data_IF_932213180822
#
_entry.id   IF_932213180822
#
_cell.length_a   1.000
_cell.length_b   1.000
_cell.length_c   1.000
_cell.angle_alpha   90.00
_cell.angle_beta   90.00
_cell.angle_gamma   90.00
#
_symmetry.space_group_name_H-M   'P 1'
#
loop_
_entity.id
_entity.type
_entity.pdbx_description
1 polymer ?
#
# COMPACT_ATOMS: atom_id res chain seq x y z
N UNK A 1 -1.95 -3.17 -13.11
CA UNK A 1 -2.65 -2.63 -13.65
C UNK A 1 -2.33 -1.07 -14.09
N UNK A 2 -1.68 -0.23 -13.55
CA UNK A 2 -1.58 1.29 -13.84
C UNK A 2 -0.29 1.07 -14.76
N UNK A 3 0.60 0.34 -14.50
CA UNK A 3 1.83 0.32 -16.03
C UNK A 3 0.85 0.03 -17.27
N UNK A 4 -0.11 -0.66 -17.27
CA UNK A 4 -1.10 -0.83 -18.44
C UNK A 4 -1.62 0.18 -18.52
N UNK A 5 -2.39 0.91 -17.38
CA UNK A 5 -2.89 2.18 -17.92
C UNK A 5 -2.12 3.62 -18.51
N UNK A 6 -1.07 3.74 -17.76
CA UNK A 6 0.16 4.65 -18.03
C UNK A 6 0.73 3.97 -19.71
N UNK A 7 1.19 3.04 -19.80
CA UNK A 7 1.01 2.66 -21.65
C UNK A 7 -0.32 3.17 -22.40
N UNK A 8 -1.19 2.72 -21.98
CA UNK A 8 -2.65 2.72 -22.78
C UNK A 8 -2.64 4.48 -22.94
N UNK A 9 -2.37 5.06 -21.98
CA UNK A 9 -2.65 6.36 -22.35
C UNK A 9 -1.50 7.05 -22.66
N UNK A 10 -0.51 6.60 -22.99
CA UNK A 10 0.66 6.94 -24.02
C UNK A 10 0.12 6.72 -24.98
N UNK A 11 -0.48 5.84 -25.38
CA UNK A 11 -0.44 5.28 -26.73
C UNK A 11 -1.71 6.23 -27.23
N UNK A 12 -2.81 6.86 -26.78
CA UNK A 12 -3.52 7.43 -27.04
C UNK A 12 -3.24 8.82 -27.08
N UNK A 13 -2.18 9.26 -26.69
CA UNK A 13 -1.54 10.44 -26.81
C UNK A 13 -0.81 10.44 -27.99
N UNK A 14 -0.49 9.31 -28.84
CA UNK A 14 0.39 9.49 -29.72
C UNK A 14 -0.15 9.08 -31.06
N UNK A 15 -1.71 8.23 -30.71
CA UNK A 15 -2.45 8.09 -31.51
C UNK A 15 -3.13 9.63 -32.02
N UNK A 16 -3.18 10.16 -31.04
CA UNK A 16 -4.36 11.82 -31.72
C UNK A 16 -3.36 13.08 -31.55
N UNK A 17 -1.92 13.00 -31.79
CA UNK A 17 -1.33 13.66 -32.36
C UNK A 17 -0.09 13.52 -33.15
N UNK A 18 0.71 12.59 -33.64
CA UNK A 18 1.48 11.81 -34.54
C UNK A 18 0.99 10.62 -35.88
N UNK A 19 -0.30 10.27 -35.54
CA UNK A 19 -0.71 9.75 -36.96
C UNK A 19 -0.09 8.46 -36.84
N UNK A 20 -1.02 7.84 -37.71
CA UNK A 20 -1.23 6.17 -37.77
C UNK A 20 -0.52 5.27 -38.02
N UNK A 21 1.18 5.39 -38.05
CA UNK A 21 2.17 5.10 -39.22
C UNK A 21 2.44 3.90 -38.06
N UNK A 22 2.56 3.11 -36.71
CA UNK A 22 3.19 2.40 -36.01
C UNK A 22 2.26 1.52 -35.53
N UNK A 23 2.50 0.13 -36.39
CA UNK A 23 1.90 -1.37 -35.57
C UNK A 23 2.18 -1.71 -34.36
N UNK A 24 3.23 -1.28 -33.51
CA UNK A 24 3.96 -1.09 -32.11
C UNK A 24 4.20 -0.03 -31.98
N UNK A 25 3.37 0.50 -30.93
CA UNK A 25 3.75 1.75 -30.36
C UNK A 25 4.44 1.57 -28.87
N UNK A 26 6.15 1.92 -29.23
CA UNK A 26 7.48 1.87 -28.71
C UNK A 26 6.93 3.35 -28.16
N UNK A 27 7.18 3.59 -26.66
CA UNK A 27 6.91 4.65 -26.08
C UNK A 27 8.19 5.79 -26.78
N UNK A 28 8.38 6.76 -26.83
CA UNK A 28 9.10 7.70 -27.21
C UNK A 28 10.28 8.14 -26.08
N UNK A 29 11.42 8.61 -26.35
CA UNK A 29 12.31 9.32 -25.41
C UNK A 29 11.87 10.36 -24.77
N UNK A 30 10.59 11.30 -25.50
CA UNK A 30 9.92 12.16 -24.65
C UNK A 30 8.74 11.75 -24.13
N UNK A 31 8.05 10.91 -24.38
CA UNK A 31 7.05 10.07 -22.97
C UNK A 31 7.81 9.73 -21.66
N UNK A 32 8.65 9.08 -22.03
CA UNK A 32 10.00 8.92 -21.31
C UNK A 32 10.20 9.73 -20.23
N UNK A 33 10.75 10.89 -20.78
CA UNK A 33 11.13 12.35 -20.06
C UNK A 33 9.76 13.02 -19.41
N UNK A 34 8.83 12.84 -19.99
CA UNK A 34 7.38 13.43 -19.77
C UNK A 34 7.49 12.73 -18.07
N UNK A 35 7.15 11.12 -18.26
CA UNK A 35 6.19 10.65 -17.35
C UNK A 35 7.21 10.28 -15.93
N UNK A 36 9.02 10.64 -16.40
CA UNK A 36 9.98 10.38 -15.53
C UNK A 36 9.83 12.23 -14.48
N UNK A 37 10.01 12.66 -14.91
CA UNK A 37 9.34 14.48 -14.86
C UNK A 37 8.34 14.62 -13.75
N UNK A 38 6.71 13.49 -14.03
CA UNK A 38 5.79 13.48 -13.34
C UNK A 38 5.47 12.71 -12.20
N UNK A 39 6.51 11.45 -12.01
CA UNK A 39 7.02 10.54 -11.47
C UNK A 39 7.84 11.23 -10.19
N UNK A 40 8.87 12.14 -10.83
CA UNK A 40 9.51 13.11 -9.75
C UNK A 40 8.77 14.11 -9.04
N UNK A 41 7.91 14.96 -9.38
CA UNK A 41 7.14 15.63 -9.35
C UNK A 41 6.28 14.96 -8.01
N UNK A 42 5.59 13.59 -8.48
CA UNK A 42 4.78 12.60 -7.52
C UNK A 42 5.45 12.22 -6.41
N UNK A 43 6.57 11.74 -6.32
CA UNK A 43 7.82 11.43 -4.92
C UNK A 43 7.87 12.84 -4.27
N UNK A 44 8.13 13.63 -4.96
CA UNK A 44 8.16 15.21 -4.00
C UNK A 44 7.24 15.44 -3.37
N UNK A 45 6.26 15.49 -3.77
CA UNK A 45 4.35 16.04 -3.34
C UNK A 45 4.16 14.65 -2.13
N UNK A 46 4.27 13.42 -2.60
CA UNK A 46 4.06 12.05 -1.58
C UNK A 46 5.01 12.48 -0.20
N UNK A 47 6.40 12.72 -0.42
CA UNK A 47 7.11 13.02 0.53
C UNK A 47 6.64 14.18 1.63
N UNK A 48 6.20 15.31 0.80
CA UNK A 48 5.50 16.19 1.93
C UNK A 48 4.51 15.87 2.55
N UNK A 49 3.36 15.17 1.84
CA UNK A 49 1.82 15.17 2.42
C UNK A 49 1.24 15.28 1.67
N UNK A 50 1.49 16.02 0.12
CA UNK A 50 0.38 17.23 -0.76
C UNK A 50 -0.36 16.24 -1.06
N UNK A 51 -1.64 17.19 -1.01
CA UNK A 51 -2.60 16.11 -2.87
C UNK A 51 -2.72 17.12 -3.66
N UNK A 52 -2.36 18.53 -3.49
CA UNK A 52 -2.55 19.87 -3.93
C UNK A 52 -1.26 20.50 -4.18
N UNK A 53 -0.47 20.98 -5.53
CA UNK A 53 0.35 21.79 -5.73
C UNK A 53 0.16 22.66 -6.32
N UNK A 54 1.28 23.77 -6.87
CA UNK A 54 0.50 25.06 -7.55
C UNK A 54 2.05 25.31 -8.97
N UNK A 55 2.07 25.76 -9.60
CA UNK A 55 2.68 25.71 -10.38
C UNK A 55 4.15 26.26 -9.95
N UNK A 56 4.54 26.60 -9.42
CA UNK A 56 6.12 26.45 -8.74
C UNK A 56 6.69 25.27 -8.78
N UNK A 57 5.52 24.26 -8.22
CA UNK A 57 6.19 22.77 -8.19
C UNK A 57 6.34 22.03 -8.92
N UNK A 58 5.52 22.45 -10.63
CA UNK A 58 5.33 22.01 -11.63
C UNK A 58 7.10 22.26 -12.08
N UNK A 59 7.39 23.27 -11.94
CA UNK A 59 8.65 24.59 -12.66
C UNK A 59 9.87 23.63 -11.53
N UNK A 60 9.44 23.66 -10.53
CA UNK A 60 10.82 23.09 -10.06
C UNK A 60 10.79 21.29 -9.93
N UNK A 61 9.99 21.00 -10.47
CA UNK A 61 9.82 19.18 -11.30
C UNK A 61 10.42 19.66 -12.69
N UNK A 62 10.76 21.32 -13.46
CA UNK A 62 11.34 20.63 -14.92
C UNK A 62 9.76 20.64 -16.22
N UNK A 63 8.83 20.49 -15.52
CA UNK A 63 7.24 20.50 -16.32
C UNK A 63 7.26 22.38 -16.51
N UNK A 64 7.05 22.67 -17.52
CA UNK A 64 6.39 23.80 -18.10
C UNK A 64 4.84 23.65 -18.49
N UNK A 65 3.98 24.17 -17.92
CA UNK A 65 2.48 24.37 -18.06
C UNK A 65 2.25 24.87 -19.01
N UNK A 66 3.16 25.81 -19.70
CA UNK A 66 2.86 26.78 -21.04
C UNK A 66 2.94 25.85 -22.31
N UNK A 67 3.67 24.41 -22.21
CA UNK A 67 3.69 23.66 -22.96
C UNK A 67 2.07 22.62 -23.83
N UNK A 68 2.08 22.59 -24.27
CA UNK A 68 0.82 21.95 -24.98
C UNK A 68 0.75 20.58 -24.78
N UNK A 69 1.81 19.66 -24.51
CA UNK A 69 2.12 18.80 -24.19
C UNK A 69 1.93 18.15 -22.88
N UNK A 70 1.53 19.16 -21.56
CA UNK A 70 1.61 18.85 -20.53
C UNK A 70 -0.51 19.13 -20.33
N UNK A 71 -0.58 19.55 -21.34
CA UNK A 71 -2.42 20.13 -21.55
C UNK A 71 -2.86 19.36 -22.95
N UNK A 72 -2.62 17.94 -23.09
CA UNK A 72 -2.86 17.10 -24.56
C UNK A 72 -2.57 15.74 -23.81
N UNK A 73 -3.38 14.78 -24.11
CA UNK A 73 -3.45 13.67 -23.80
C UNK A 73 -3.38 12.86 -22.23
N UNK A 74 -1.96 12.31 -21.96
CA UNK A 74 -1.49 11.86 -20.78
C UNK A 74 -1.47 12.47 -20.01
N UNK A 75 -1.03 14.11 -19.48
CA UNK A 75 -1.14 14.76 -18.62
C UNK A 75 -2.84 15.28 -18.09
N UNK A 76 -4.00 14.87 -18.87
CA UNK A 76 -5.50 15.62 -18.44
C UNK A 76 -5.95 14.47 -18.02
N UNK A 77 -5.46 13.54 -18.22
CA UNK A 77 -5.88 11.84 -17.68
C UNK A 77 -5.28 11.59 -16.53
N UNK A 78 -4.00 12.32 -15.87
CA UNK A 78 -3.29 11.99 -14.65
C UNK A 78 -3.39 13.46 -13.63
N UNK A 79 -3.35 14.47 -13.93
CA UNK A 79 -3.17 15.72 -13.68
C UNK A 79 -4.97 16.36 -13.84
N UNK A 80 -5.02 17.38 -13.04
CA UNK A 80 -6.45 18.00 -12.69
C UNK A 80 -5.88 19.88 -12.19
N UNK A 81 -6.52 20.45 -12.91
CA UNK A 81 -6.12 21.64 -12.89
C UNK A 81 -7.33 22.36 -12.50
N UNK A 82 -7.47 22.93 -10.94
CA UNK A 82 -8.55 23.48 -10.31
C UNK A 82 -8.45 25.04 -9.87
N UNK A 83 -9.55 25.93 -9.83
CA UNK A 83 -8.94 26.75 -9.07
C UNK A 83 -9.40 27.10 -7.48
N UNK A 84 -8.55 27.35 -7.13
CA UNK A 84 -8.29 27.49 -5.76
C UNK A 84 -9.47 28.64 -5.21
N UNK A 85 -9.77 28.76 -3.74
CA UNK A 85 -10.76 29.94 -3.40
C UNK A 85 -10.35 31.43 -3.80
N UNK A 86 -8.96 31.45 -3.61
CA UNK A 86 -8.17 32.74 -4.63
C UNK A 86 -7.97 32.86 -6.07
N UNK A 87 -8.79 31.89 -6.80
CA UNK A 87 -8.39 32.12 -8.41
C UNK A 87 -7.44 31.91 -8.80
N UNK A 88 -6.47 31.49 -7.65
CA UNK A 88 -5.28 30.95 -7.90
C UNK A 88 -5.32 29.53 -8.78
N UNK A 89 -4.28 29.39 -9.31
CA UNK A 89 -4.19 27.92 -10.28
C UNK A 89 -3.94 26.71 -9.29
N UNK A 90 -4.69 25.80 -8.87
CA UNK A 90 -3.71 24.62 -8.21
C UNK A 90 -3.97 23.56 -8.92
N UNK A 91 -3.20 21.97 -8.84
CA UNK A 91 -3.06 21.26 -9.74
C UNK A 91 -2.94 20.03 -8.42
N UNK A 92 -3.58 18.57 -8.96
CA UNK A 92 -3.50 17.48 -8.52
C UNK A 92 -3.39 16.49 -8.78
N UNK A 93 -2.54 15.20 -8.80
CA UNK A 93 -3.29 14.01 -9.59
C UNK A 93 -4.56 13.56 -9.20
N UNK A 94 -5.55 13.08 -10.87
CA UNK A 94 -6.62 12.73 -10.86
C UNK A 94 -7.09 11.83 -9.48
N UNK A 95 -5.93 11.11 -8.94
CA UNK A 95 -6.02 9.44 -8.04
C UNK A 95 -4.92 9.93 -7.25
N UNK A 96 -5.34 9.38 -6.01
CA UNK A 96 -3.63 9.47 -4.97
C UNK A 96 -3.04 8.57 -5.45
N UNK A 97 -3.69 6.83 -6.01
CA UNK A 97 -2.88 6.45 -5.92
C UNK A 97 -1.92 6.07 -7.44
N UNK A 98 -2.50 7.42 -8.32
CA UNK A 98 -1.62 7.51 -9.39
C UNK A 98 -0.57 8.19 -9.01
N UNK A 99 -0.43 8.91 -8.01
CA UNK A 99 0.67 9.79 -7.46
C UNK A 99 1.39 8.93 -6.83
N UNK A 100 0.98 7.92 -6.18
CA UNK A 100 1.85 6.87 -5.55
C UNK A 100 2.66 5.78 -6.24
N UNK A 101 1.55 5.66 -7.25
CA UNK A 101 1.75 4.64 -8.55
C UNK A 101 3.50 5.14 -9.23
N UNK A 102 2.78 6.52 -10.23
CA UNK A 102 4.13 7.41 -10.60
C UNK A 102 5.29 7.50 -9.58
N UNK A 103 4.96 7.70 -8.57
CA UNK A 103 6.21 8.31 -7.50
C UNK A 103 7.01 6.64 -7.11
N UNK A 104 6.37 5.78 -7.35
CA UNK A 104 6.97 4.37 -7.20
C UNK A 104 8.23 4.07 -8.31
N UNK A 105 7.14 4.44 -9.94
CA UNK A 105 8.12 4.22 -10.68
C UNK A 105 9.33 4.93 -10.78
N UNK A 106 9.34 6.75 -10.40
CA UNK A 106 10.64 7.43 -10.38
C UNK A 106 11.24 6.90 -9.64
N UNK A 107 10.93 6.05 -8.18
CA UNK A 107 12.15 5.96 -7.48
C UNK A 107 12.77 4.29 -7.85
N UNK A 108 11.94 3.49 -8.98
CA UNK A 108 12.58 2.37 -9.25
C UNK A 108 13.23 2.52 -10.43
N UNK A 109 12.71 3.41 -11.01
CA UNK A 109 14.18 3.97 -12.17
C UNK A 109 14.97 5.11 -11.49
N UNK A 110 15.12 5.56 -10.99
CA UNK A 110 16.56 5.37 -10.32
C UNK A 110 17.61 5.10 -9.85
N UNK A 111 16.89 4.28 -9.14
CA UNK A 111 17.22 2.60 -8.73
C UNK A 111 18.58 1.84 -9.48
N UNK A 112 17.54 1.62 -10.47
CA UNK A 112 18.08 0.26 -11.90
C UNK A 112 18.87 1.66 -13.07
N UNK A 113 18.72 2.60 -13.46
CA UNK A 113 19.10 3.00 -14.35
C UNK A 113 19.85 3.90 -13.92
N UNK A 114 19.79 4.88 -12.82
CA UNK A 114 20.77 6.00 -12.26
C UNK A 114 21.87 5.18 -11.27
N UNK A 115 21.56 4.32 -10.57
CA UNK A 115 22.08 3.48 -9.38
C UNK A 115 22.07 4.74 -8.35
N UNK A 116 20.63 4.92 -7.84
CA UNK A 116 20.65 5.92 -6.64
C UNK A 116 19.07 5.36 -6.16
N UNK A 117 20.04 5.41 -4.63
CA UNK A 117 18.45 5.47 -3.90
C UNK A 117 18.17 6.53 -3.20
N UNK A 118 17.11 7.24 -3.95
CA UNK A 118 16.62 9.00 -3.56
C UNK A 118 15.46 8.98 -2.46
N UNK A 119 15.16 7.41 -1.64
CA UNK A 119 14.74 7.54 -1.07
C UNK A 119 15.45 8.26 0.74
N UNK A 120 16.93 7.75 0.60
CA UNK A 120 18.06 8.51 1.38
C UNK A 120 18.02 10.09 1.18
N UNK A 121 17.59 11.01 2.08
CA UNK A 121 17.93 12.32 2.31
C UNK A 121 19.48 12.26 2.95
N UNK A 122 20.25 12.52 1.99
CA UNK A 122 21.80 13.04 2.47
C UNK A 122 22.98 11.04 1.88
N UNK A 123 23.14 11.15 1.18
CA UNK A 123 24.19 11.11 0.12
C UNK A 123 25.04 12.02 -0.20
N UNK A 124 25.75 12.76 0.73
CA UNK A 124 26.79 14.02 0.12
C UNK A 124 27.86 13.48 -0.38
N UNK A 125 28.42 11.76 -0.59
CA UNK A 125 28.98 10.96 -0.96
C UNK A 125 28.57 10.15 -2.22
N UNK A 126 29.09 10.22 -3.31
CA UNK A 126 28.87 9.07 -4.21
C UNK A 126 29.01 7.94 -3.31
N UNK A 127 28.56 6.50 -3.51
CA UNK A 127 28.64 5.59 -2.57
C UNK A 127 29.73 4.97 -3.62
N UNK A 128 30.60 4.54 -3.55
CA UNK A 128 31.82 3.60 -4.04
C UNK A 128 31.00 2.17 -4.96
N UNK A 129 29.56 1.49 -4.38
CA UNK A 129 29.45 0.49 -4.83
C UNK A 129 27.96 0.98 -5.22
N UNK A 130 27.90 0.14 -5.93
CA UNK A 130 26.15 -0.51 -7.09
C UNK A 130 24.81 -0.69 -5.64
N UNK A 131 24.10 -0.05 -5.52
CA UNK A 131 22.75 0.61 -4.60
C UNK A 131 21.69 -1.00 -5.36
N UNK A 132 21.69 -1.94 -4.03
CA UNK A 132 21.17 -3.04 -4.23
C UNK A 132 19.48 -2.73 -3.94
N UNK A 133 18.80 -3.54 -5.03
CA UNK A 133 17.70 -3.10 -5.28
C UNK A 133 16.67 -4.05 -3.57
N UNK A 134 17.20 -4.45 -2.43
CA UNK A 134 16.99 -5.46 -1.26
C UNK A 134 17.45 -3.80 -0.58
N UNK A 135 17.99 -3.30 -0.82
CA UNK A 135 18.09 -2.32 0.20
C UNK A 135 17.54 -0.89 0.15
N UNK A 136 17.14 -0.60 -1.54
CA UNK A 136 16.08 0.16 -1.48
C UNK A 136 14.48 -0.11 -0.99
N UNK A 137 14.45 -1.41 -1.27
CA UNK A 137 13.30 -2.13 -0.71
C UNK A 137 13.22 -2.11 0.39
N UNK A 138 14.43 -2.38 1.38
CA UNK A 138 14.54 -2.00 2.82
C UNK A 138 14.06 -1.08 3.77
N UNK A 139 14.67 0.54 3.14
CA UNK A 139 14.46 1.48 2.98
C UNK A 139 12.93 2.12 2.89
N UNK A 140 12.72 1.21 1.95
CA UNK A 140 11.11 1.96 1.60
C UNK A 140 10.08 1.38 2.44
N UNK A 141 10.49 -0.22 3.04
CA UNK A 141 9.81 -0.85 4.19
C UNK A 141 9.60 0.14 5.58
N UNK A 142 10.81 0.78 6.33
CA UNK A 142 10.88 1.56 6.81
C UNK A 142 10.14 2.76 7.08
N UNK A 143 10.51 3.14 6.07
CA UNK A 143 9.60 4.86 5.61
C UNK A 143 8.06 4.55 5.67
N UNK A 144 7.32 3.65 5.31
CA UNK A 144 6.33 2.97 5.14
C UNK A 144 5.97 2.53 6.92
N UNK A 145 6.33 1.93 7.37
CA UNK A 145 6.21 1.51 8.84
C UNK A 145 6.37 2.68 10.05
N UNK A 146 7.17 3.76 9.27
CA UNK A 146 7.18 4.98 10.40
C UNK A 146 6.44 6.04 9.91
N UNK A 147 5.59 5.99 8.68
CA UNK A 147 4.37 6.81 8.53
C UNK A 147 3.08 6.56 9.41
N UNK A 148 3.29 7.98 10.08
CA UNK A 148 1.95 7.94 11.02
C UNK A 148 0.64 7.46 10.44
N UNK A 149 0.65 7.59 8.81
CA UNK A 149 -0.57 7.48 8.58
C UNK A 149 -1.21 6.52 7.41
N UNK A 150 0.18 5.84 7.32
CA UNK A 150 0.24 4.97 6.40
C UNK A 150 0.33 5.66 4.53
N UNK A 151 0.65 7.12 4.47
CA UNK A 151 0.37 7.17 2.99
C UNK A 151 1.20 6.87 2.06
N UNK A 152 2.35 5.83 3.00
CA UNK A 152 3.26 5.13 1.90
C UNK A 152 2.82 3.94 1.68
N UNK A 153 1.62 3.13 2.05
CA UNK A 153 1.48 1.75 1.77
C UNK A 153 1.32 1.19 0.22
N UNK A 154 0.61 2.01 -0.26
CA UNK A 154 0.48 1.90 -1.38
C UNK A 154 1.56 1.67 -2.29
N UNK A 155 2.27 3.43 -2.29
CA UNK A 155 3.59 3.46 -2.65
C UNK A 155 4.63 2.37 -2.59
N UNK A 156 4.53 2.02 -1.02
CA UNK A 156 5.71 0.49 -1.07
C UNK A 156 5.25 -0.61 -1.93
N UNK A 157 4.11 -0.91 -1.85
CA UNK A 157 3.22 -1.84 -3.02
C UNK A 157 3.68 -1.88 -4.18
N UNK A 158 3.36 -0.81 -5.05
CA UNK A 158 3.76 -0.09 -6.34
C UNK A 158 5.09 -0.69 -6.24
N UNK A 159 6.07 0.18 -5.79
CA UNK A 159 7.52 -0.19 -5.41
C UNK A 159 8.21 -1.64 -5.57
N UNK A 160 7.58 -2.30 -4.60
CA UNK A 160 8.02 -3.81 -4.59
C UNK A 160 7.09 -4.71 -6.06
N UNK A 161 6.28 -4.30 -6.57
CA UNK A 161 5.35 -4.77 -7.58
C UNK A 161 6.12 -4.74 -8.93
N UNK A 162 6.78 -3.06 -9.02
CA UNK A 162 7.49 -2.83 -10.42
C UNK A 162 8.93 -3.38 -10.31
N UNK A 163 9.25 -3.94 -8.96
CA UNK A 163 10.55 -4.92 -8.62
C UNK A 163 10.41 -6.63 -9.36
N UNK A 164 9.19 -6.94 -9.74
CA UNK A 164 9.16 -8.23 -10.69
C UNK A 164 9.93 -8.01 -11.57
N UNK A 165 10.45 -9.61 -12.02
CA UNK A 165 11.07 -9.45 -13.51
C UNK A 165 10.00 -9.83 -14.50
N UNK A 166 8.72 -9.43 -14.05
CA UNK A 166 7.45 -9.81 -15.29
C UNK A 166 6.71 -9.11 -15.45
N UNK A 167 7.10 -7.84 -14.91
CA UNK A 167 6.55 -5.98 -14.93
C UNK A 167 8.13 -5.54 -16.27
N UNK A 168 9.47 -6.04 -16.04
CA UNK A 168 10.55 -5.35 -16.96
C UNK A 168 9.71 -5.29 -18.44
N UNK A 169 9.70 -6.68 -19.09
CA UNK A 169 9.23 -6.43 -20.56
C UNK A 169 8.27 -5.13 -20.66
N UNK A 170 7.21 -4.80 -20.08
CA UNK A 170 6.45 -3.84 -19.79
C UNK A 170 6.79 -2.24 -20.23
N UNK A 171 7.85 -2.30 -19.07
CA UNK A 171 8.42 -1.05 -18.70
C UNK A 171 9.96 -1.17 -20.26
N UNK A 172 9.54 -1.58 -21.07
CA UNK A 172 11.02 -1.76 -22.13
C UNK A 172 10.95 -0.23 -23.12
N UNK A 173 10.60 0.85 -22.73
CA UNK A 173 10.57 2.42 -23.32
C UNK A 173 11.29 3.34 -21.94
N UNK A 174 10.86 2.65 -20.44
CA UNK A 174 11.25 3.56 -19.31
C UNK A 174 12.36 3.20 -18.33
N UNK A 175 13.21 1.62 -18.88
CA UNK A 175 14.19 1.39 -18.60
C UNK A 175 15.11 1.13 -19.36
N UNK A 176 16.35 1.74 -19.65
CA UNK A 176 17.20 1.88 -20.67
C UNK A 176 17.81 -0.26 -20.96
N UNK A 177 18.01 -0.77 -21.78
CA UNK A 177 18.46 -2.09 -21.82
C UNK A 177 19.86 -1.87 -21.31
N UNK A 178 19.76 -1.82 -20.19
CA UNK A 178 21.52 -1.74 -19.55
C UNK A 178 21.55 -3.58 -19.28
N UNK A 179 21.21 -3.96 -20.26
CA UNK A 179 21.38 -5.88 -20.29
C UNK A 179 22.12 -6.26 -20.95
N UNK A 180 23.13 -5.55 -21.01
CA UNK A 180 24.38 -6.31 -22.09
C UNK A 180 25.74 -5.86 -22.65
N UNK A 181 26.35 -4.40 -21.87
CA UNK A 181 27.70 -4.13 -21.49
C UNK A 181 27.89 -3.91 -20.30
N UNK A 182 28.15 -5.18 -19.71
CA UNK A 182 29.05 -5.25 -18.64
C UNK A 182 30.35 -4.40 -18.46
N UNK A 183 31.00 -3.61 -18.08
CA UNK A 183 32.56 -3.59 -18.06
C UNK A 183 33.16 -4.92 -17.03
N UNK A 184 33.50 -5.51 -17.63
CA UNK A 184 34.58 -6.37 -16.69
C UNK A 184 34.16 -6.94 -15.02
N UNK A 185 33.43 -8.12 -14.80
CA UNK A 185 33.30 -8.22 -13.63
C UNK A 185 34.84 -8.20 -12.94
N UNK A 186 35.00 -7.62 -11.72
CA UNK A 186 35.87 -7.61 -10.70
C UNK A 186 35.42 -9.30 -9.76
N UNK A 187 36.11 -10.21 -10.03
CA UNK A 187 35.76 -11.67 -9.17
C UNK A 187 35.49 -11.64 -7.82
N UNK A 188 35.80 -9.97 -6.71
CA UNK A 188 34.94 -9.71 -5.66
C UNK A 188 34.30 -9.23 -4.58
N UNK A 189 33.32 -8.87 -6.24
CA UNK A 189 31.83 -8.53 -6.08
C UNK A 189 30.81 -9.23 -6.37
N UNK A 190 30.49 -10.21 -4.99
CA UNK A 190 29.18 -10.63 -5.35
C UNK A 190 27.82 -10.15 -5.75
N UNK A 191 27.19 -9.19 -6.89
CA UNK A 191 26.56 -9.30 -7.19
C UNK A 191 25.31 -9.98 -7.21
N UNK A 192 24.23 -10.13 -5.97
CA UNK A 192 23.27 -10.67 -6.38
C UNK A 192 22.50 -10.70 -7.12
N UNK A 193 21.51 -11.57 -7.74
CA UNK A 193 20.84 -11.68 -8.73
C UNK A 193 19.46 -10.66 -8.31
N UNK A 194 18.72 -10.57 -9.19
CA UNK A 194 17.07 -9.65 -8.96
C UNK A 194 16.59 -10.42 -7.94
N UNK A 195 16.60 -12.09 -8.07
CA UNK A 195 15.66 -12.66 -7.99
C UNK A 195 16.38 -12.90 -6.25
N UNK A 196 17.60 -12.63 -5.64
CA UNK A 196 18.43 -13.16 -4.49
C UNK A 196 17.88 -11.54 -3.85
N UNK A 197 17.76 -10.07 -4.44
CA UNK A 197 17.49 -8.95 -3.97
C UNK A 197 15.98 -9.07 -3.07
N UNK A 198 15.11 -9.93 -4.71
CA UNK A 198 13.77 -10.41 -3.85
C UNK A 198 13.48 -11.06 -2.78
N UNK A 199 14.28 -12.38 -2.53
CA UNK A 199 14.54 -13.40 -1.54
C UNK A 199 14.43 -12.46 -0.49
N UNK A 200 15.67 -11.76 -0.46
CA UNK A 200 16.02 -10.51 0.80
C UNK A 200 15.38 -9.74 1.57
N UNK A 201 14.27 -9.44 0.27
CA UNK A 201 13.53 -8.23 0.71
C UNK A 201 12.06 -9.11 1.70
N UNK A 202 11.87 -10.55 0.44
CA UNK A 202 10.69 -11.21 1.66
C UNK A 202 11.17 -11.69 3.08
N UNK A 203 12.41 -12.04 3.06
CA UNK A 203 12.73 -12.33 4.44
C UNK A 203 12.88 -11.04 5.47
N UNK A 204 13.37 -10.02 4.94
CA UNK A 204 13.10 -8.73 5.33
C UNK A 204 11.51 -8.26 6.09
N UNK A 205 10.81 -8.53 5.53
CA UNK A 205 9.13 -8.29 5.43
C UNK A 205 8.59 -9.27 6.68
N UNK A 206 9.18 -10.33 6.03
CA UNK A 206 8.69 -11.31 7.08
C UNK A 206 9.06 -11.36 8.92
N UNK A 207 10.12 -10.24 8.92
CA UNK A 207 10.59 -10.20 9.98
C UNK A 207 10.35 -8.93 10.75
N UNK A 208 9.92 -7.77 9.88
CA UNK A 208 9.06 -7.25 10.09
C UNK A 208 7.65 -7.33 10.51
N UNK A 209 6.82 -8.10 9.99
CA UNK A 209 5.68 -8.68 10.36
C UNK A 209 5.49 -9.05 11.85
N UNK A 210 6.58 -9.63 12.51
CA UNK A 210 6.93 -10.80 13.31
C UNK A 210 7.28 -9.36 14.69
N UNK A 211 7.52 -7.97 14.08
CA UNK A 211 8.27 -6.96 15.48
C UNK A 211 6.93 -6.05 15.48
N UNK A 212 6.02 -5.93 14.30
CA UNK A 212 5.23 -4.75 14.36
C UNK A 212 4.21 -4.94 15.14
N UNK A 213 3.83 -4.47 15.56
CA UNK A 213 2.39 -3.60 16.57
C UNK A 213 1.21 -3.76 15.96
N UNK A 214 1.82 -2.68 15.21
CA UNK A 214 0.12 -2.18 14.18
C UNK A 214 -0.53 -3.44 13.33
N UNK A 215 -2.05 -3.73 13.58
CA UNK A 215 -2.83 -4.50 12.81
C UNK A 215 -2.72 -4.17 11.53
N UNK A 216 -2.83 -2.72 11.32
CA UNK A 216 -2.74 -1.65 10.01
C UNK A 216 -1.84 -2.06 9.20
N UNK A 217 -0.65 -2.08 9.47
CA UNK A 217 0.78 -2.07 8.37
C UNK A 217 1.09 -3.89 8.68
N UNK A 218 0.79 -4.49 9.54
CA UNK A 218 1.03 -5.74 9.46
C UNK A 218 0.18 -6.09 7.96
N UNK A 219 -1.12 -5.82 7.93
CA UNK A 219 -2.12 -6.05 6.94
C UNK A 219 -1.00 -5.73 5.30
N UNK A 220 -0.82 -3.84 5.57
CA UNK A 220 0.39 -3.74 4.55
C UNK A 220 1.33 -4.97 4.00
N UNK A 221 2.04 -5.20 5.36
CA UNK A 221 3.10 -6.37 4.80
C UNK A 221 2.62 -7.34 3.97
N UNK A 222 1.83 -7.82 4.52
CA UNK A 222 1.03 -9.04 3.76
C UNK A 222 0.23 -9.00 2.24
N UNK A 223 0.24 -7.47 2.31
CA UNK A 223 -0.20 -7.46 0.76
C UNK A 223 1.08 -7.03 -0.10
N UNK A 224 2.38 -6.39 0.73
CA UNK A 224 3.72 -6.35 -0.19
C UNK A 224 3.88 -7.60 -0.40
N UNK A 225 4.06 -8.92 0.83
CA UNK A 225 4.30 -10.62 0.43
C UNK A 225 3.66 -11.08 -0.99
N UNK A 226 2.06 -10.41 -0.53
CA UNK A 226 1.56 -10.85 -2.31
C UNK A 226 1.74 -10.38 -3.26
N UNK A 227 2.02 -8.85 -3.41
CA UNK A 227 2.63 -8.25 -4.30
C UNK A 227 4.08 -8.73 -5.33
N UNK A 228 5.08 -9.49 -4.20
CA UNK A 228 6.10 -10.38 -4.21
C UNK A 228 6.15 -11.84 -4.53
N UNK A 229 4.66 -12.16 -4.64
CA UNK A 229 4.37 -13.37 -4.87
C UNK A 229 4.31 -14.35 -3.62
N UNK A 230 5.12 -14.37 -2.60
CA UNK A 230 5.64 -14.79 -1.06
C UNK A 230 4.01 -15.03 -0.73
N UNK A 231 3.50 -16.03 -0.60
CA UNK A 231 2.03 -16.40 0.03
C UNK A 231 2.31 -17.48 0.88
N UNK A 232 3.44 -17.51 1.42
CA UNK A 232 3.89 -19.11 2.20
C UNK A 232 3.27 -18.89 3.53
N UNK A 233 3.04 -17.84 4.44
CA UNK A 233 2.56 -17.25 5.85
C UNK A 233 1.03 -17.51 5.51
N UNK A 234 0.34 -17.43 4.44
CA UNK A 234 -0.83 -17.27 3.79
C UNK A 234 -1.69 -19.03 4.22
N UNK A 235 -0.85 -19.64 2.94
CA UNK A 235 -1.29 -21.07 2.59
C UNK A 235 -0.80 -21.73 4.25
N UNK A 236 0.00 -21.61 4.97
CA UNK A 236 -0.08 -21.56 6.20
C UNK A 236 -1.28 -21.81 7.05
N UNK A 237 -1.54 -20.67 7.08
CA UNK A 237 -2.57 -20.55 7.77
C UNK A 237 -3.99 -20.69 7.50
N UNK A 238 -3.73 -21.02 6.03
CA UNK A 238 -5.43 -21.38 5.21
C UNK A 238 -5.14 -22.96 5.49
N UNK A 239 -4.21 -23.81 5.59
CA UNK A 239 -4.51 -24.86 5.64
C UNK A 239 -4.58 -25.02 7.00
N UNK A 240 -4.02 -25.03 8.03
CA UNK A 240 -4.99 -24.74 9.41
C UNK A 240 -6.23 -24.42 9.88
N UNK A 241 -6.71 -23.62 9.03
CA UNK A 241 -8.06 -23.33 9.08
C UNK A 241 -8.84 -24.24 8.44
N UNK A 242 -8.13 -24.87 7.19
CA UNK A 242 -9.39 -26.15 6.95
C UNK A 242 -8.98 -27.24 7.81
N UNK A 243 -7.45 -27.55 8.42
CA UNK A 243 -7.79 -29.25 9.28
C UNK A 243 -8.15 -28.96 10.60
N UNK A 244 -9.20 -27.50 10.96
CA UNK A 244 -9.64 -27.59 12.50
C UNK A 244 -8.60 -27.02 13.45
N UNK A 245 -7.38 -26.88 13.01
CA UNK A 245 -6.44 -26.86 14.14
C UNK A 245 -6.22 -25.68 15.06
N UNK A 246 -6.69 -24.56 14.33
CA UNK A 246 -6.44 -23.26 14.92
C UNK A 246 -6.97 -23.11 16.69
N UNK A 247 -8.22 -23.86 16.94
CA UNK A 247 -8.60 -23.79 18.08
C UNK A 247 -7.85 -24.49 19.31
N UNK A 248 -6.97 -25.16 18.98
CA UNK A 248 -6.19 -25.86 19.91
C UNK A 248 -5.08 -25.56 20.35
N UNK A 249 -4.32 -24.89 19.26
CA UNK A 249 -3.09 -24.23 19.02
C UNK A 249 -2.95 -23.02 19.56
N UNK A 250 -1.68 -22.48 20.56
CA UNK A 250 -1.67 -21.24 20.44
C UNK A 250 -1.42 -20.79 19.93
N UNK A 251 -2.05 -19.31 19.05
CA UNK A 251 -1.88 -18.58 17.47
C UNK A 251 -0.38 -17.83 18.15
N UNK A 252 0.42 -17.61 17.95
CA UNK A 252 1.20 -15.95 17.58
C UNK A 252 0.95 -14.83 17.02
N UNK A 253 1.17 -14.17 17.32
CA UNK A 253 0.80 -12.37 17.01
C UNK A 253 0.76 -12.44 15.36
N UNK A 254 2.01 -13.24 14.73
CA UNK A 254 2.01 -12.67 13.55
C UNK A 254 1.33 -13.77 12.80
N UNK A 255 0.89 -15.32 13.72
CA UNK A 255 -0.09 -15.87 12.60
C UNK A 255 -1.30 -15.60 12.51
N UNK A 256 -1.80 -14.42 13.73
CA UNK A 256 -2.94 -13.79 14.15
C UNK A 256 -3.37 -12.67 12.54
N UNK A 257 -2.18 -11.99 12.30
CA UNK A 257 -1.72 -10.74 11.03
C UNK A 257 -2.31 -11.62 9.98
N UNK A 258 -1.65 -13.21 9.98
CA UNK A 258 -1.39 -13.70 8.44
C UNK A 258 -3.28 -14.14 8.51
N UNK A 259 -4.19 -14.37 9.43
CA UNK A 259 -5.20 -15.05 9.69
C UNK A 259 -5.94 -13.78 9.38
N UNK A 260 -5.77 -12.75 10.24
CA UNK A 260 -7.05 -11.28 9.95
C UNK A 260 -6.73 -10.94 8.51
N UNK A 261 -5.29 -11.10 7.59
CA UNK A 261 -5.61 -10.89 6.29
C UNK A 261 -6.14 -11.98 5.57
N UNK A 262 -6.25 -12.81 5.67
CA UNK A 262 -6.88 -14.24 4.93
C UNK A 262 -8.51 -14.08 5.16
N UNK A 263 -8.98 -13.54 6.21
CA UNK A 263 -10.16 -13.51 6.53
C UNK A 263 -10.87 -12.05 5.75
N UNK A 264 -10.01 -10.92 5.83
CA UNK A 264 -9.77 -9.65 5.03
C UNK A 264 -9.89 -9.84 3.61
N UNK A 265 -9.22 -10.56 2.82
CA UNK A 265 -9.59 -10.69 1.39
C UNK A 265 -10.33 -11.79 1.25
N UNK A 266 -10.92 -12.49 2.38
CA UNK A 266 -12.37 -13.42 1.77
C UNK A 266 -13.38 -12.47 1.01
N UNK A 267 -13.98 -12.79 -0.22
CA UNK A 267 -15.28 -12.22 -0.68
C UNK A 267 -16.29 -12.72 -0.03
N UNK A 268 -16.77 -13.85 1.11
CA UNK A 268 -17.49 -14.15 2.17
C UNK A 268 -17.07 -13.16 2.90
N UNK A 269 -18.39 -12.42 3.68
CA UNK A 269 -18.49 -11.59 4.75
C UNK A 269 -18.79 -12.75 6.08
N UNK A 270 -18.58 -12.56 6.90
CA UNK A 270 -18.23 -14.01 8.12
C UNK A 270 -19.89 -13.02 8.56
N UNK A 271 -20.88 -14.48 8.75
CA UNK A 271 -21.68 -14.39 9.80
C UNK A 271 -21.58 -13.89 10.52
N UNK A 272 -20.63 -14.10 11.80
CA UNK A 272 -20.15 -14.24 13.32
C UNK A 272 -18.44 -14.49 13.31
N UNK A 273 -18.16 -13.08 13.91
CA UNK A 273 -16.90 -13.39 14.32
C UNK A 273 -16.72 -12.95 15.71
N UNK A 274 -16.57 -14.21 16.52
CA UNK A 274 -15.79 -14.03 18.13
C UNK A 274 -14.38 -14.15 18.28
N UNK A 275 -14.05 -13.39 18.56
CA UNK A 275 -12.15 -12.93 18.83
C UNK A 275 -11.84 -14.30 20.12
N UNK A 276 -12.64 -14.69 20.50
CA UNK A 276 -12.38 -15.25 22.00
C UNK A 276 -12.31 -16.85 21.39
N UNK A 277 -12.90 -17.20 20.16
CA UNK A 277 -12.66 -18.81 19.71
C UNK A 277 -11.14 -18.71 19.09
N UNK A 278 -10.33 -17.98 18.90
CA UNK A 278 -8.87 -17.61 18.44
C UNK A 278 -8.04 -17.76 19.98
N UNK A 279 -7.03 -19.02 20.03
CA UNK A 279 -6.22 -19.19 21.35
C UNK A 279 -5.06 -18.19 21.25
N UNK A 280 -4.67 -16.64 21.50
CA UNK A 280 -3.77 -15.79 21.46
C UNK A 280 -3.35 -14.81 22.52
N UNK A 281 -2.15 -14.24 22.61
CA UNK A 281 -2.08 -13.16 23.53
C UNK A 281 -2.66 -12.00 23.08
N UNK A 282 -3.04 -11.07 24.01
CA UNK A 282 -2.99 -9.81 23.44
C UNK A 282 -2.86 -9.06 22.79
N UNK A 283 -1.55 -9.29 21.97
CA UNK A 283 -0.90 -8.42 20.64
C UNK A 283 -1.95 -9.53 19.69
N UNK A 284 -1.81 -10.91 19.64
CA UNK A 284 -2.90 -11.58 18.72
C UNK A 284 -4.74 -10.18 18.23
N UNK A 285 -5.02 -10.83 19.65
CA UNK A 285 -6.42 -10.41 19.38
C UNK A 285 -6.42 -8.68 18.81
N UNK A 286 -5.48 -7.57 19.29
CA UNK A 286 -5.33 -6.22 18.27
C UNK A 286 -4.94 -6.70 17.19
N UNK A 287 -4.00 -7.74 16.76
CA UNK A 287 -3.53 -8.06 15.14
C UNK A 287 -5.03 -8.33 14.42
N UNK A 288 -6.00 -9.27 15.26
CA UNK A 288 -7.29 -9.44 14.57
C UNK A 288 -8.59 -9.18 14.55
N UNK A 289 -8.37 -7.47 15.27
CA UNK A 289 -9.48 -6.35 15.27
C UNK A 289 -9.97 -5.71 13.93
N UNK A 290 -8.80 -5.55 12.99
CA UNK A 290 -9.48 -5.57 11.98
C UNK A 290 -10.67 -6.44 11.12
N UNK A 291 -10.51 -7.93 11.27
CA UNK A 291 -11.56 -8.28 10.59
C UNK A 291 -12.79 -7.95 10.93
N UNK A 292 -13.31 -6.83 11.85
CA UNK A 292 -14.68 -6.80 12.09
C UNK A 292 -15.04 -6.10 11.09
N UNK A 293 -13.81 -5.94 9.72
CA UNK A 293 -14.88 -5.01 8.84
C UNK A 293 -15.10 -5.87 7.35
N UNK A 294 -15.15 -7.22 7.84
CA UNK A 294 -15.39 -8.43 7.07
C UNK A 294 -16.18 -9.28 7.64
N UNK A 295 -17.03 -9.01 9.04
CA UNK A 295 -17.89 -9.66 9.20
C UNK A 295 -19.64 -8.63 9.32
N UNK A 296 -20.29 -9.51 10.03
CA UNK A 296 -21.96 -8.70 10.13
C UNK A 296 -22.14 -9.14 11.75
N UNK A 297 -21.38 -9.70 12.72
CA UNK A 297 -21.36 -9.95 14.03
C UNK A 297 -19.86 -9.91 14.60
N UNK A 298 -19.75 -8.89 15.25
CA UNK A 298 -18.20 -8.75 15.93
C UNK A 298 -18.74 -8.98 17.33
N UNK A 299 -18.01 -10.45 18.51
CA UNK A 299 -18.20 -10.52 19.90
C UNK A 299 -16.54 -10.45 20.12
N UNK A 300 -16.48 -9.40 20.82
CA UNK A 300 -14.74 -8.77 21.22
C UNK A 300 -14.79 -8.67 22.68
N UNK A 301 -16.13 -9.08 23.53
CA UNK A 301 -16.18 -9.30 25.01
C UNK A 301 -14.90 -9.77 25.93
N UNK A 302 -14.27 -8.19 26.37
CA UNK A 302 -13.03 -9.45 27.70
C UNK A 302 -11.66 -9.54 27.08
N UNK A 303 -11.65 -8.83 26.04
CA UNK A 303 -10.45 -9.06 25.07
C UNK A 303 -9.53 -7.63 25.02
N UNK A 304 -9.16 -6.92 26.50
CA UNK A 304 -8.35 -6.19 26.86
C UNK A 304 -8.27 -4.93 25.68
N UNK A 305 -9.33 -4.61 24.89
CA UNK A 305 -9.48 -3.56 23.86
C UNK A 305 -8.96 -2.42 23.81
N UNK A 306 -7.68 -1.38 23.35
CA UNK A 306 -7.53 -0.48 23.76
C UNK A 306 -7.61 0.98 22.95
N UNK A 307 -6.98 1.96 22.72
CA UNK A 307 -7.36 3.01 22.10
C UNK A 307 -6.76 2.81 20.35
N UNK A 308 -6.02 2.25 19.97
CA UNK A 308 -5.85 1.93 18.67
C UNK A 308 -6.75 0.62 18.17
N UNK A 309 -7.33 -0.30 19.06
CA UNK A 309 -8.48 -1.19 18.54
C UNK A 309 -9.66 -0.23 18.60
N UNK A 310 -9.97 0.88 19.02
CA UNK A 310 -10.84 1.93 19.07
C UNK A 310 -10.79 2.34 17.69
N UNK A 311 -9.44 3.07 17.54
CA UNK A 311 -9.90 3.46 15.66
C UNK A 311 -10.03 2.88 15.05
N UNK A 312 -9.43 1.59 14.75
CA UNK A 312 -10.11 0.85 14.15
C UNK A 312 -11.21 0.17 13.90
N UNK A 313 -12.00 0.14 14.95
CA UNK A 313 -13.46 -0.55 14.90
C UNK A 313 -14.27 1.28 14.60
N UNK A 314 -13.52 2.18 15.37
CA UNK A 314 -14.64 3.40 14.53
C UNK A 314 -14.43 4.03 12.61
N UNK A 315 -13.16 3.39 12.73
CA UNK A 315 -13.21 3.41 11.01
C UNK A 315 -14.12 2.04 10.42
N UNK A 316 -14.06 0.99 10.99
CA UNK A 316 -15.09 0.50 10.79
C UNK A 316 -16.43 0.32 10.76
N UNK A 317 -16.72 1.54 11.16
CA UNK A 317 -18.36 1.78 11.66
C UNK A 317 -18.47 2.88 10.59
N UNK A 318 -17.42 3.62 10.44
CA UNK A 318 -17.86 4.86 9.31
C UNK A 318 -17.61 4.42 8.16
N UNK A 319 -17.16 3.34 7.63
CA UNK A 319 -16.85 2.67 6.06
C UNK A 319 -18.52 2.71 5.54
N UNK A 320 -18.87 2.95 4.51
CA UNK A 320 -20.23 2.62 3.83
C UNK A 320 -20.52 1.64 3.53
N UNK A 321 -19.42 0.99 3.30
CA UNK A 321 -19.64 -0.56 3.25
C UNK A 321 -19.39 -1.49 4.00
N UNK A 322 -19.17 -1.50 5.06
CA UNK A 322 -19.42 -2.12 6.39
C UNK A 322 -20.65 -2.78 6.48
N UNK A 323 -20.30 -4.20 6.61
CA UNK A 323 -21.15 -5.67 6.84
C UNK A 323 -21.94 -5.52 8.18
N UNK A 324 -20.87 -5.04 9.34
CA UNK A 324 -21.39 -4.93 10.59
C UNK A 324 -22.40 -4.64 11.36
N UNK A 325 -23.27 -5.42 11.59
CA UNK A 325 -24.81 -4.73 12.25
C UNK A 325 -24.96 -5.10 13.89
N UNK A 326 -24.02 -6.12 14.17
CA UNK A 326 -23.86 -6.49 15.77
C UNK A 326 -22.44 -6.63 16.37
N UNK A 327 -22.29 -5.62 17.36
CA UNK A 327 -20.88 -5.69 17.70
C UNK A 327 -21.17 -5.59 19.51
N UNK A 328 -20.24 -6.36 20.14
CA UNK A 328 -20.05 -6.38 21.43
C UNK A 328 -18.79 -6.38 22.12
N UNK A 329 -18.95 -5.11 22.64
CA UNK A 329 -17.79 -4.62 23.39
C UNK A 329 -17.41 -4.18 24.94
N UNK A 330 -18.05 -5.58 25.03
CA UNK A 330 -18.77 -5.86 26.90
C UNK A 330 -17.75 -5.62 27.73
N UNK A 331 -17.24 -5.75 28.61
CA UNK A 331 -16.26 -6.09 29.71
C UNK A 331 -15.07 -5.51 29.08
N UNK A 332 -14.75 -4.41 28.43
CA UNK A 332 -13.64 -3.62 28.05
C UNK A 332 -13.09 -2.74 28.63
N UNK A 333 -12.15 -2.04 29.22
CA UNK A 333 -11.76 -0.97 29.62
C UNK A 333 -11.34 -0.04 28.20
N UNK A 334 -12.51 0.63 27.44
CA UNK A 334 -11.92 1.48 26.71
C UNK A 334 -11.33 2.57 26.80
N UNK A 335 -11.25 3.52 27.95
CA UNK A 335 -11.42 4.58 28.41
C UNK A 335 -11.81 5.33 27.75
N UNK A 336 -11.85 6.84 28.02
CA UNK A 336 -12.44 8.37 27.83
C UNK A 336 -12.07 8.76 26.27
N UNK A 337 -10.95 8.39 25.69
CA UNK A 337 -10.56 8.64 24.15
C UNK A 337 -10.76 7.47 23.68
N UNK A 338 -11.14 6.22 23.81
CA UNK A 338 -11.49 4.95 23.06
C UNK A 338 -12.91 5.25 22.88
N UNK A 339 -13.85 5.51 24.05
CA UNK A 339 -15.19 5.91 24.04
C UNK A 339 -15.58 6.68 23.40
N UNK A 340 -14.36 8.07 23.00
CA UNK A 340 -14.83 9.12 21.75
C UNK A 340 -14.72 9.26 20.48
N UNK A 341 -13.58 7.97 20.19
CA UNK A 341 -13.51 7.40 19.14
C UNK A 341 -14.83 6.68 18.34
N UNK A 342 -15.12 5.82 19.86
CA UNK A 342 -16.49 4.69 19.36
C UNK A 342 -17.29 6.17 18.46
N UNK A 343 -17.64 6.70 19.80
CA UNK A 343 -18.80 7.51 19.33
C UNK A 343 -18.75 8.54 18.04
N UNK A 344 -18.06 8.82 18.04
CA UNK A 344 -17.97 9.49 16.56
C UNK A 344 -17.88 8.43 15.21
N UNK A 345 -17.41 7.10 15.16
CA UNK A 345 -18.18 6.29 14.31
C UNK A 345 -19.41 5.71 14.46
N UNK A 346 -20.07 5.83 15.65
CA UNK A 346 -20.66 5.55 16.03
C UNK A 346 -22.68 7.08 15.35
N UNK A 347 -21.84 7.55 15.46
CA UNK A 347 -22.67 9.35 14.64
C UNK A 347 -22.42 9.56 13.13
N UNK A 348 -21.77 8.44 13.01
CA UNK A 348 -20.97 8.42 11.35
C UNK A 348 -22.90 8.18 10.67
N UNK A 349 -22.62 9.19 9.40
CA UNK A 349 -24.29 8.44 8.34
C UNK A 349 -24.12 7.40 7.81
N UNK A 350 -22.97 6.77 7.70
CA UNK A 350 -22.56 5.44 7.29
C UNK A 350 -22.99 4.62 8.30
N UNK A 351 -22.67 4.76 9.44
CA UNK A 351 -23.08 3.72 9.94
C UNK A 351 -23.91 2.90 10.32
N UNK A 352 -24.17 1.83 10.07
CA UNK A 352 -24.96 0.63 9.70
C UNK A 352 -25.09 -0.41 11.14
N UNK A 353 -24.49 -0.03 11.95
CA UNK A 353 -24.77 -1.21 13.36
C UNK A 353 -26.52 -1.16 14.01
N UNK A 354 -26.77 -2.16 14.28
CA UNK A 354 -28.22 -2.36 14.53
C UNK A 354 -28.33 -2.67 16.08
N UNK A 355 -26.94 -3.23 17.00
CA UNK A 355 -27.03 -3.35 18.14
C UNK A 355 -25.61 -3.09 18.55
N UNK A 356 -25.40 -2.44 19.70
CA UNK A 356 -24.79 -2.35 20.73
C UNK A 356 -24.41 -2.76 22.16
N UNK A 357 -23.76 -4.00 22.36
CA UNK A 357 -23.60 -4.71 23.57
C UNK A 357 -24.28 -6.32 23.32
N UNK A 358 -24.07 -7.33 24.36
CA UNK A 358 -24.21 -8.25 24.38
C UNK A 358 -25.21 -9.39 23.47
N UNK A 359 -24.97 -10.32 23.15
CA UNK A 359 -26.36 -10.57 22.39
C UNK A 359 -27.52 -10.74 22.73
N UNK A 360 -28.42 -10.43 22.66
CA UNK A 360 -29.78 -10.54 23.37
C UNK A 360 -29.92 -12.13 23.59
N UNK A 361 -29.82 -13.16 24.83
CA UNK A 361 -30.85 -14.12 24.73
C UNK A 361 -31.23 -14.50 25.06
N UNK A 362 -32.53 -15.06 24.13
CA UNK A 362 -34.06 -15.14 24.09
C UNK A 362 -33.80 -15.77 25.78
N UNK A 363 -34.57 -15.03 26.54
CA UNK A 363 -35.40 -15.58 27.68
C UNK A 363 -35.54 -17.22 27.85
N UNK A 364 -35.25 -18.06 28.13
CA UNK A 364 -35.55 -19.14 28.39
C UNK A 364 -36.55 -19.04 29.87
N UNK A 365 -37.96 -18.28 29.37
CA UNK A 365 -39.19 -18.44 30.65
C UNK A 365 -39.11 -19.75 31.26
N UNK A 366 -38.70 -20.10 32.60
CA UNK A 366 -38.56 -21.41 33.07
C UNK A 366 -39.96 -22.12 32.91
#
# INVERSE_FOLDING_TARGET
MYTHFLLIQTNVKNLKYRGSDETNPKMSASDTEIILKLGQLAFVQLEKGNLIFYEEDLRDSGIDVSEASVYSGLCTEIFKEERGLGQEKVYCFVHLSIQEYLAALFVFHSCVNENRNVLRAEESKPHSGRVQLSELHETAVDQALESKNGHLDLFLRFLLGLSLDSIQPLLGGLLTQTGSRSPVPDPQTQTGSRSESIEETVEYIKKKIKSESSAERTINLFHCLNELNDNSAVEEIQNSLRSGKLSDEKLEPHQCSALAFVLLMSEEILDEFDLKTYNTSEAGYHRLVPVVRNCRKAILNSCDLRGKSCEILASALQSSNSPLRDLDLSSNNLGYSGVKLLCAGLLSPNCKLQRLGPPSHPYKHG
#
